data_IF_899369617146
#
_entry.id   IF_899369617146
#
_cell.length_a   1.000
_cell.length_b   1.000
_cell.length_c   1.000
_cell.angle_alpha   90.00
_cell.angle_beta   90.00
_cell.angle_gamma   90.00
#
_symmetry.space_group_name_H-M   'P 1'
#
loop_
_entity.id
_entity.type
_entity.pdbx_description
1 polymer ?
#
# COMPACT_ATOMS: atom_id res chain seq x y z
N UNK A 1 -6.92 -7.94 -24.46
CA UNK A 1 -6.80 -6.81 -23.07
C UNK A 1 -7.17 -7.25 -21.76
N UNK A 2 -6.58 -7.43 -20.93
CA UNK A 2 -6.87 -8.47 -19.79
C UNK A 2 -7.08 -7.83 -18.92
N UNK A 3 -8.10 -7.14 -18.07
CA UNK A 3 -9.22 -6.19 -17.13
C UNK A 3 -8.95 -6.78 -15.51
N UNK A 4 -8.00 -7.03 -14.98
CA UNK A 4 -8.22 -7.80 -13.29
C UNK A 4 -9.14 -7.09 -12.26
N UNK A 5 -10.06 -8.15 -11.57
CA UNK A 5 -9.97 -7.73 -10.74
C UNK A 5 -9.74 -7.89 -9.64
N UNK A 6 -9.39 -7.60 -8.17
CA UNK A 6 -8.62 -8.05 -7.20
C UNK A 6 -9.07 -9.23 -6.32
N UNK A 7 -9.95 -10.12 -6.65
CA UNK A 7 -10.62 -11.25 -5.65
C UNK A 7 -10.35 -12.32 -6.52
N UNK A 8 -10.61 -12.68 -7.63
CA UNK A 8 -10.41 -13.70 -7.81
C UNK A 8 -9.69 -14.96 -8.43
N UNK A 9 -8.24 -14.25 -8.71
CA UNK A 9 -7.32 -15.18 -9.30
C UNK A 9 -5.96 -14.84 -8.58
N UNK A 10 -5.84 -15.43 -8.04
CA UNK A 10 -4.26 -15.80 -6.96
C UNK A 10 -3.53 -16.95 -7.69
N UNK A 11 -3.60 -17.71 -8.70
CA UNK A 11 -3.21 -19.14 -8.89
C UNK A 11 -2.77 -18.91 -10.30
N UNK A 12 -3.18 -17.85 -11.36
CA UNK A 12 -3.62 -17.98 -12.49
C UNK A 12 -2.35 -16.58 -12.34
N UNK A 13 -1.99 -15.41 -11.79
CA UNK A 13 -1.16 -14.45 -11.42
C UNK A 13 0.36 -15.30 -10.79
N UNK A 14 0.59 -16.27 -10.44
CA UNK A 14 1.80 -16.85 -10.15
C UNK A 14 2.12 -17.44 -11.86
N UNK A 15 1.35 -17.97 -12.78
CA UNK A 15 1.61 -18.95 -13.57
C UNK A 15 2.04 -17.80 -14.69
N UNK A 16 1.54 -16.80 -15.30
CA UNK A 16 2.57 -15.55 -15.96
C UNK A 16 3.84 -15.26 -15.78
N UNK A 17 4.63 -15.43 -17.07
CA UNK A 17 5.90 -14.95 -17.45
C UNK A 17 5.88 -13.59 -16.81
N UNK A 18 7.15 -12.99 -16.53
CA UNK A 18 7.49 -11.93 -15.53
C UNK A 18 7.45 -10.69 -17.00
N UNK A 19 7.52 -10.89 -18.27
CA UNK A 19 7.18 -9.64 -19.18
C UNK A 19 5.43 -9.74 -19.24
N UNK A 20 4.81 -10.42 -19.02
CA UNK A 20 3.38 -10.60 -19.25
C UNK A 20 2.91 -10.00 -17.79
N UNK A 21 3.85 -10.14 -16.49
CA UNK A 21 3.51 -9.56 -15.49
C UNK A 21 3.64 -7.83 -15.14
N UNK A 22 4.98 -7.58 -15.92
CA UNK A 22 5.13 -6.41 -16.24
C UNK A 22 3.83 -5.38 -16.94
N UNK A 23 3.08 -6.27 -17.84
CA UNK A 23 2.38 -5.13 -18.84
C UNK A 23 0.48 -5.76 -18.53
N UNK A 24 0.90 -6.17 -17.23
CA UNK A 24 -0.36 -6.52 -16.21
C UNK A 24 -1.43 -4.73 -15.95
N UNK A 25 -2.46 -4.51 -16.59
CA UNK A 25 -3.05 -3.14 -16.25
C UNK A 25 -3.41 -3.43 -15.13
N UNK A 26 -2.85 -2.75 -14.13
CA UNK A 26 -3.85 -2.89 -12.53
C UNK A 26 -5.04 -1.46 -12.29
N UNK A 27 -6.70 -2.20 -12.57
CA UNK A 27 -7.42 -0.99 -12.50
C UNK A 27 -7.06 -0.49 -10.58
N UNK A 28 -7.12 0.36 -10.75
CA UNK A 28 -7.15 0.92 -9.37
C UNK A 28 -8.83 0.86 -8.50
N UNK A 29 -8.72 -0.45 -7.56
CA UNK A 29 -9.47 -0.31 -6.80
C UNK A 29 -9.80 0.75 -5.68
N UNK A 30 -11.09 1.05 -5.68
CA UNK A 30 -11.69 1.91 -4.73
C UNK A 30 -12.84 1.59 -3.62
N UNK A 31 -13.39 0.31 -5.17
CA UNK A 31 -14.56 -0.15 -4.84
C UNK A 31 -14.51 -1.83 -4.76
N UNK A 32 -15.69 -2.79 -4.20
CA UNK A 32 -15.81 -4.15 -4.44
C UNK A 32 -15.91 -4.66 -6.13
N UNK A 33 -16.92 -3.36 -6.77
CA UNK A 33 -17.47 -3.59 -7.84
C UNK A 33 -16.99 -2.87 -8.92
N UNK A 34 -16.39 -3.64 -10.33
CA UNK A 34 -15.83 -3.10 -11.62
C UNK A 34 -16.22 -1.20 -11.49
N UNK A 35 -16.22 -0.40 -10.91
CA UNK A 35 -16.15 1.26 -11.18
C UNK A 35 -14.91 2.10 -11.83
N UNK A 36 -15.51 3.04 -12.67
CA UNK A 36 -14.35 3.73 -13.04
C UNK A 36 -13.57 4.12 -12.19
N UNK A 37 -12.96 5.15 -11.78
CA UNK A 37 -11.87 5.96 -11.11
C UNK A 37 -12.51 7.17 -10.84
N UNK A 38 -13.66 7.66 -11.58
CA UNK A 38 -14.31 8.75 -11.63
C UNK A 38 -15.42 8.45 -10.79
N UNK A 39 -16.02 7.07 -11.01
CA UNK A 39 -17.32 6.79 -10.00
C UNK A 39 -16.86 6.06 -8.72
N UNK A 40 -15.83 5.70 -8.61
CA UNK A 40 -15.52 5.50 -7.30
C UNK A 40 -15.62 6.22 -6.34
N UNK A 41 -16.52 6.29 -4.87
CA UNK A 41 -16.15 6.70 -3.98
C UNK A 41 -15.38 6.92 -3.31
N UNK A 42 -14.10 6.53 -3.45
CA UNK A 42 -13.26 6.87 -3.06
C UNK A 42 -11.62 7.36 -2.96
N UNK A 43 -10.60 7.85 -2.07
CA UNK A 43 -9.46 8.48 -2.74
C UNK A 43 -8.69 7.78 -3.26
N UNK A 44 -8.02 7.14 -4.14
CA UNK A 44 -7.12 6.45 -4.61
C UNK A 44 -5.72 7.44 -5.27
N UNK A 45 -4.58 7.34 -5.03
CA UNK A 45 -3.15 7.73 -5.46
C UNK A 45 -2.89 6.37 -6.05
N UNK A 46 -2.76 6.49 -7.18
CA UNK A 46 -1.71 5.38 -8.18
C UNK A 46 -0.22 6.08 -8.36
N UNK A 47 1.14 5.32 -7.80
CA UNK A 47 2.31 6.05 -7.91
C UNK A 47 2.70 4.88 -9.13
N UNK A 48 3.15 5.43 -9.89
CA UNK A 48 3.75 4.48 -11.42
C UNK A 48 5.16 4.36 -11.13
N UNK A 49 5.91 3.44 -11.99
CA UNK A 49 7.52 3.79 -11.83
C UNK A 49 8.35 5.03 -12.30
N UNK A 50 7.33 5.75 -13.40
CA UNK A 50 7.98 7.33 -13.55
C UNK A 50 7.95 8.26 -12.40
N UNK A 51 6.79 8.07 -11.69
CA UNK A 51 7.07 8.28 -10.73
C UNK A 51 7.33 8.36 -9.57
N UNK A 52 7.85 7.20 -9.21
CA UNK A 52 9.31 6.25 -8.46
C UNK A 52 10.55 6.92 -8.98
N UNK A 53 10.68 6.91 -10.05
CA UNK A 53 12.04 7.21 -10.67
C UNK A 53 12.40 9.29 -10.38
N UNK A 54 11.31 9.76 -10.63
CA UNK A 54 11.40 10.73 -10.82
C UNK A 54 11.16 11.74 -9.05
N UNK A 55 10.95 10.67 -8.02
CA UNK A 55 11.10 11.47 -6.43
C UNK A 55 12.63 11.53 -5.94
N UNK A 56 13.67 10.95 -6.79
CA UNK A 56 14.41 10.27 -5.41
C UNK A 56 14.53 9.78 -4.38
N UNK A 57 12.95 9.22 -4.06
CA UNK A 57 12.91 8.68 -2.51
C UNK A 57 13.94 7.57 -2.27
N UNK A 58 14.56 7.27 -1.23
CA UNK A 58 15.50 6.61 -0.90
C UNK A 58 14.87 5.41 -0.07
N UNK A 59 13.27 5.73 0.25
CA UNK A 59 12.74 4.59 1.17
C UNK A 59 11.31 4.47 0.44
N UNK A 60 10.25 3.59 0.57
CA UNK A 60 9.19 3.62 0.65
C UNK A 60 8.59 4.39 1.22
N UNK A 61 8.94 4.85 2.80
CA UNK A 61 8.19 5.90 3.52
C UNK A 61 8.20 7.10 2.96
N UNK A 62 9.63 7.56 2.31
CA UNK A 62 9.41 8.95 1.93
C UNK A 62 8.92 8.83 0.67
N UNK A 63 9.00 8.04 -0.26
CA UNK A 63 8.18 8.03 -1.67
C UNK A 63 6.62 8.18 -1.31
N UNK A 64 5.72 7.85 -0.08
CA UNK A 64 4.86 8.14 0.26
C UNK A 64 4.27 8.80 1.23
N UNK A 65 5.70 9.79 1.46
CA UNK A 65 5.53 10.97 2.10
C UNK A 65 5.41 12.42 0.90
N UNK A 66 6.04 11.84 -0.20
CA UNK A 66 6.24 12.77 -1.47
C UNK A 66 4.64 12.63 -2.22
N UNK A 67 4.04 11.74 -2.20
CA UNK A 67 2.88 11.58 -3.25
C UNK A 67 1.50 11.33 -3.00
N UNK A 68 1.61 10.95 -2.05
CA UNK A 68 0.42 10.27 -0.50
C UNK A 68 -0.14 11.70 0.19
N UNK A 69 -1.63 12.44 -0.52
CA UNK A 69 -2.10 13.34 -0.07
C UNK A 69 -2.42 12.95 1.72
N UNK A 70 -1.85 14.00 2.40
CA UNK A 70 -3.03 13.63 3.58
C UNK A 70 -2.37 12.71 4.51
N UNK A 71 -1.23 11.70 3.47
CA UNK A 71 -0.35 10.71 4.79
C UNK A 71 0.31 11.68 5.68
N UNK A 72 1.08 10.90 6.92
CA UNK A 72 1.49 11.37 7.96
C UNK A 72 2.09 10.36 8.71
N UNK A 73 3.66 10.53 8.73
CA UNK A 73 4.81 9.58 8.90
C UNK A 73 4.84 9.44 10.42
N UNK A 74 4.63 8.89 11.70
CA UNK A 74 4.95 9.82 13.08
C UNK A 74 6.60 8.71 13.12
N UNK A 75 7.25 9.34 13.55
CA UNK A 75 8.28 9.03 14.13
C UNK A 75 8.43 8.91 15.59
N UNK A 76 8.11 7.61 16.01
CA UNK A 76 8.53 6.93 17.41
C UNK A 76 10.03 6.80 17.59
N UNK A 77 10.43 7.34 19.04
CA UNK A 77 11.56 7.32 19.04
C UNK A 77 12.01 5.93 19.60
N UNK A 78 11.28 5.32 20.37
CA UNK A 78 11.30 3.56 20.97
C UNK A 78 10.48 2.63 20.31
N UNK A 79 9.43 2.82 19.06
CA UNK A 79 8.64 1.86 18.41
C UNK A 79 8.74 1.98 16.99
N UNK A 80 8.41 1.32 16.24
CA UNK A 80 8.22 1.53 14.71
C UNK A 80 7.50 2.34 14.25
N UNK A 81 8.04 2.95 13.31
CA UNK A 81 6.92 4.19 12.79
C UNK A 81 5.55 3.87 12.67
N UNK A 82 4.96 4.78 12.91
CA UNK A 82 3.25 4.66 12.12
C UNK A 82 2.78 5.40 11.36
N UNK A 83 2.07 5.03 10.26
CA UNK A 83 1.41 5.30 9.44
C UNK A 83 -0.04 6.10 9.85
N UNK A 84 -0.05 7.21 9.56
CA UNK A 84 -1.50 8.06 9.80
C UNK A 84 -1.77 8.10 8.30
N UNK A 85 -3.31 8.24 7.88
CA UNK A 85 -3.89 8.76 6.90
C UNK A 85 -5.78 9.43 7.33
N UNK A 86 -5.29 10.85 7.01
CA UNK A 86 -6.51 11.69 7.29
C UNK A 86 -6.96 12.14 8.83
N UNK A 87 -5.37 11.91 9.58
CA UNK A 87 -5.79 12.01 11.17
C UNK A 87 -5.86 10.87 12.09
N UNK A 88 -6.02 9.68 11.27
CA UNK A 88 -6.27 8.53 11.70
C UNK A 88 -4.73 7.81 11.85
N UNK A 89 -4.54 8.01 13.13
CA UNK A 89 -3.47 6.98 13.39
C UNK A 89 -3.49 5.58 14.23
N UNK A 90 -3.08 4.78 13.17
CA UNK A 90 -2.83 3.24 13.71
C UNK A 90 -2.32 3.01 15.06
N UNK A 91 -2.42 2.92 16.06
CA UNK A 91 -1.28 2.73 17.59
C UNK A 91 -0.71 1.15 17.35
N UNK A 92 -1.30 0.06 16.76
CA UNK A 92 -0.47 -1.24 16.59
C UNK A 92 0.13 -1.44 15.32
N UNK A 93 1.17 -1.68 15.07
CA UNK A 93 1.74 -2.45 13.70
C UNK A 93 1.65 -4.11 13.55
N UNK A 94 0.76 -4.47 12.45
CA UNK A 94 1.06 -5.77 12.27
C UNK A 94 2.03 -6.32 11.71
N UNK A 95 2.79 -6.94 11.90
CA UNK A 95 4.00 -8.00 10.50
C UNK A 95 3.33 -9.25 10.61
N UNK A 96 3.80 -9.24 8.98
CA UNK A 96 3.10 -10.73 8.18
C UNK A 96 1.65 -11.30 9.09
N UNK A 97 1.00 -10.26 8.32
CA UNK A 97 -0.68 -10.52 9.29
C UNK A 97 -0.60 -10.90 11.01
N UNK A 98 0.35 -11.39 11.65
CA UNK A 98 0.25 -10.91 12.65
C UNK A 98 0.45 -10.03 13.59
N UNK A 99 -0.72 -10.06 14.77
CA UNK A 99 -0.48 -8.80 15.57
C UNK A 99 1.12 -8.67 16.13
N UNK A 100 2.01 -7.65 16.41
CA UNK A 100 2.70 -7.59 16.74
C UNK A 100 2.51 -7.45 18.41
N UNK A 101 3.34 -8.74 18.77
CA UNK A 101 3.00 -8.26 20.56
C UNK A 101 4.22 -7.78 21.27
N UNK A 102 4.49 -6.84 21.56
CA UNK A 102 5.96 -6.26 22.24
C UNK A 102 5.89 -7.56 23.43
N UNK A 103 7.31 -8.15 23.15
CA UNK A 103 7.81 -9.14 23.74
C UNK A 103 8.25 -8.77 25.40
N UNK A 104 8.38 -7.65 25.72
CA UNK A 104 8.82 -7.01 26.91
C UNK A 104 7.56 -6.44 27.23
N UNK A 105 6.77 -7.67 28.69
CA UNK A 105 6.34 -7.33 29.47
C UNK A 105 7.35 -8.50 30.81
N UNK A 106 7.86 -7.26 31.34
CA UNK A 106 9.02 -7.75 31.76
C UNK A 106 8.30 -8.66 33.18
N UNK A 107 9.56 -9.43 33.70
CA UNK A 107 8.95 -10.56 34.44
C UNK A 107 9.52 -9.58 35.80
N UNK A 108 9.14 -8.83 36.52
CA UNK A 108 9.33 -8.74 37.95
C UNK A 108 7.86 -8.62 38.83
#
# INVERSE_FOLDING_TARGET
MLTLTPSAASNELLELSLEELMNLRIIPAGSLTMSSARLSPSTVTTITQADIQASGARSLNELLDIYAPNLQMIRHHWEARHLGLRGIIRRRGRVNGCRYRDRHRADF
#
